data_IF_450441622971
#
_entry.id   IF_450441622971
#
_cell.length_a   1.000
_cell.length_b   1.000
_cell.length_c   1.000
_cell.angle_alpha   90.00
_cell.angle_beta   90.00
_cell.angle_gamma   90.00
#
_symmetry.space_group_name_H-M   'P 1'
#
loop_
_entity.id
_entity.type
_entity.pdbx_description
1 polymer ?
#
# COMPACT_ATOMS: atom_id res chain seq x y z
N UNK A 1 21.63 -8.30 4.67
CA UNK A 1 20.01 -8.85 4.63
C UNK A 1 19.38 -9.43 3.11
N UNK A 2 18.37 -10.63 3.74
CA UNK A 2 17.57 -11.29 2.18
C UNK A 2 17.19 -10.53 1.89
N UNK A 3 16.90 -10.13 0.82
CA UNK A 3 16.49 -9.41 -0.18
C UNK A 3 15.82 -9.74 -1.62
N UNK A 4 14.53 -9.95 -2.07
CA UNK A 4 13.99 -9.92 -3.36
C UNK A 4 14.29 -8.29 -4.41
N UNK A 5 14.97 -8.94 -5.53
CA UNK A 5 15.19 -7.90 -6.65
C UNK A 5 15.04 -8.48 -7.88
N UNK A 6 15.35 -7.24 -9.07
CA UNK A 6 15.21 -7.30 -10.75
C UNK A 6 16.45 -7.00 -10.64
N UNK A 7 17.20 -6.95 -12.32
CA UNK A 7 17.92 -6.47 -12.79
C UNK A 7 17.29 -5.96 -14.04
N UNK A 8 16.40 -6.54 -14.55
CA UNK A 8 15.91 -6.34 -15.82
C UNK A 8 14.18 -6.71 -15.75
N UNK A 9 13.70 -5.58 -16.93
CA UNK A 9 12.01 -6.04 -16.35
C UNK A 9 11.62 -7.72 -17.28
N UNK A 10 10.19 -7.53 -16.97
CA UNK A 10 9.72 -8.93 -17.36
C UNK A 10 8.98 -9.49 -16.42
N UNK A 11 8.38 -10.87 -16.81
CA UNK A 11 7.81 -12.06 -15.64
C UNK A 11 8.61 -12.15 -14.47
N UNK A 12 7.91 -12.14 -13.70
CA UNK A 12 8.19 -12.74 -12.20
C UNK A 12 9.05 -13.31 -12.20
N UNK A 13 8.57 -14.69 -12.77
CA UNK A 13 9.36 -16.15 -12.36
C UNK A 13 11.02 -15.68 -12.91
N UNK A 14 11.02 -14.99 -14.60
CA UNK A 14 12.15 -14.82 -14.90
C UNK A 14 13.06 -13.84 -14.43
N UNK A 15 12.42 -12.81 -13.65
CA UNK A 15 13.54 -11.89 -13.49
C UNK A 15 13.43 -11.79 -11.75
N UNK A 16 12.91 -11.93 -10.95
CA UNK A 16 13.26 -11.72 -9.12
C UNK A 16 14.16 -12.78 -9.21
N UNK A 17 15.29 -12.33 -8.39
CA UNK A 17 15.95 -13.21 -7.89
C UNK A 17 15.90 -12.30 -6.16
N UNK A 18 16.29 -13.85 -5.36
CA UNK A 18 16.61 -14.12 -4.14
C UNK A 18 17.60 -14.02 -3.67
N UNK A 19 18.41 -13.17 -2.67
CA UNK A 19 19.55 -13.50 -1.94
C UNK A 19 19.94 -12.52 -1.01
N UNK A 20 20.93 -12.49 -1.13
CA UNK A 20 21.91 -11.72 0.28
C UNK A 20 22.61 -10.00 -0.44
N UNK A 21 22.25 -8.95 0.33
CA UNK A 21 22.80 -7.78 -0.09
C UNK A 21 23.22 -7.16 1.38
N UNK A 22 23.93 -6.42 1.08
CA UNK A 22 24.29 -5.22 2.25
C UNK A 22 22.83 -4.83 2.78
N UNK A 23 23.22 -4.82 4.17
CA UNK A 23 22.17 -4.26 5.16
C UNK A 23 22.23 -2.85 5.20
N UNK A 24 21.38 -1.90 4.54
CA UNK A 24 22.00 -0.25 4.43
C UNK A 24 21.79 0.39 6.13
N UNK A 25 22.81 1.24 5.96
CA UNK A 25 22.63 2.35 7.11
C UNK A 25 22.28 3.16 6.84
N UNK A 26 21.16 4.09 7.72
CA UNK A 26 20.29 5.40 7.33
C UNK A 26 21.47 6.33 7.89
N UNK A 27 20.78 7.11 6.72
CA UNK A 27 21.11 8.67 6.61
C UNK A 27 20.88 9.55 7.25
N UNK A 28 21.48 10.88 6.86
CA UNK A 28 20.70 12.05 7.97
C UNK A 28 19.39 12.02 7.63
N UNK A 29 18.50 12.04 8.71
CA UNK A 29 16.79 12.63 8.11
C UNK A 29 15.98 11.05 8.23
N UNK A 30 17.10 10.12 8.25
CA UNK A 30 16.28 8.93 7.83
C UNK A 30 16.44 7.53 8.98
N UNK A 31 15.44 6.75 8.88
CA UNK A 31 15.01 5.09 9.84
C UNK A 31 15.63 4.53 9.22
N UNK A 32 16.62 3.04 9.96
CA UNK A 32 16.60 1.74 9.25
C UNK A 32 15.13 1.19 10.32
N UNK A 33 14.52 0.33 9.08
CA UNK A 33 13.62 -0.30 9.27
C UNK A 33 13.38 -1.59 9.32
N UNK A 34 13.34 -2.85 10.26
CA UNK A 34 13.11 -4.02 10.36
C UNK A 34 11.79 -4.21 9.71
N UNK A 35 11.68 -4.96 8.56
CA UNK A 35 10.43 -5.10 7.33
C UNK A 35 10.19 -5.97 7.74
N UNK A 36 8.75 -6.20 8.78
CA UNK A 36 7.64 -7.23 9.17
C UNK A 36 6.91 -8.31 8.16
N UNK A 37 6.03 -6.73 6.91
CA UNK A 37 5.58 -7.14 6.35
C UNK A 37 5.58 -5.95 5.08
N UNK A 38 5.53 -6.87 4.03
CA UNK A 38 5.78 -5.71 2.80
C UNK A 38 4.64 -5.94 1.62
N UNK A 39 3.65 -4.88 1.48
CA UNK A 39 2.44 -4.81 0.29
C UNK A 39 3.33 -4.77 -1.17
N UNK A 40 2.61 -5.50 -1.59
CA UNK A 40 2.48 -5.97 -3.25
C UNK A 40 1.01 -4.67 -4.11
N UNK A 41 1.77 -3.72 -4.85
CA UNK A 41 0.24 -3.26 -5.29
C UNK A 41 0.76 -4.06 -7.02
N UNK A 42 -0.46 -3.73 -7.41
CA UNK A 42 -0.12 -3.75 -9.14
C UNK A 42 0.90 -2.55 -9.73
N UNK A 43 0.79 -1.80 -9.04
CA UNK A 43 1.71 -0.32 -9.83
C UNK A 43 3.12 -0.93 -10.02
N UNK A 44 3.65 -1.93 -8.63
CA UNK A 44 5.11 -2.74 -8.48
C UNK A 44 5.07 -4.25 -9.78
N UNK A 45 4.21 -4.66 -9.72
CA UNK A 45 3.55 -5.47 -10.99
C UNK A 45 4.09 -4.81 -12.16
N UNK A 46 3.30 -3.18 -12.16
CA UNK A 46 3.64 -2.95 -13.62
C UNK A 46 4.93 -2.55 -13.91
N UNK A 47 5.24 -1.87 -13.01
CA UNK A 47 7.27 -1.44 -13.23
C UNK A 47 7.96 -2.58 -13.68
N UNK A 48 7.64 -3.66 -12.83
CA UNK A 48 8.88 -4.89 -12.91
C UNK A 48 8.23 -5.27 -14.46
N UNK A 49 7.43 -5.33 -14.93
CA UNK A 49 7.01 -6.18 -16.31
C UNK A 49 6.98 -5.05 -17.44
N UNK A 50 6.48 -3.56 -16.95
CA UNK A 50 6.00 -2.63 -17.86
C UNK A 50 7.02 -2.64 -18.81
N UNK A 51 6.95 -2.22 -20.24
CA UNK A 51 8.15 -1.69 -21.16
C UNK A 51 9.19 -0.71 -20.80
N UNK A 52 9.07 0.33 -19.73
CA UNK A 52 9.54 1.35 -19.50
C UNK A 52 10.62 0.88 -18.86
N UNK A 53 12.04 1.72 -19.09
CA UNK A 53 13.27 1.26 -18.76
C UNK A 53 13.63 1.40 -17.37
N UNK A 54 14.00 0.34 -16.99
CA UNK A 54 14.61 0.79 -15.51
C UNK A 54 15.44 1.74 -15.28
N UNK A 55 15.25 2.78 -14.47
CA UNK A 55 15.85 4.06 -13.51
C UNK A 55 16.98 3.16 -13.13
N UNK A 56 17.61 2.08 -12.73
CA UNK A 56 18.48 1.68 -11.68
C UNK A 56 18.75 0.35 -12.14
N UNK A 57 19.97 -0.08 -11.93
CA UNK A 57 20.68 -1.40 -12.40
C UNK A 57 19.97 -2.73 -11.70
N UNK A 58 19.68 -2.04 -10.13
CA UNK A 58 18.81 -2.97 -9.67
C UNK A 58 17.73 -2.43 -8.80
N UNK A 59 16.98 -2.80 -8.45
CA UNK A 59 15.10 -2.65 -8.28
C UNK A 59 14.90 -3.81 -6.60
N UNK A 60 14.97 -3.64 -5.63
CA UNK A 60 14.59 -4.02 -4.85
C UNK A 60 12.77 -3.52 -4.78
N UNK A 61 11.78 -4.44 -5.05
CA UNK A 61 10.18 -3.89 -5.31
C UNK A 61 9.66 -3.80 -4.33
N UNK A 62 8.18 -2.76 -4.44
CA UNK A 62 7.15 -2.72 -3.44
C UNK A 62 7.40 -1.60 -2.73
N UNK A 63 6.22 -0.45 -2.84
CA UNK A 63 6.16 0.61 -2.14
C UNK A 63 5.71 0.62 -0.82
N UNK A 64 4.89 -0.40 -0.38
CA UNK A 64 4.13 0.11 1.34
C UNK A 64 4.72 -1.13 1.95
N UNK A 65 4.97 -0.61 3.17
CA UNK A 65 5.44 -1.63 3.86
C UNK A 65 5.18 -1.76 5.51
N UNK A 66 5.34 -2.42 6.44
CA UNK A 66 5.17 -2.66 8.02
C UNK A 66 6.19 -2.59 8.27
N UNK A 67 6.55 -2.62 9.88
CA UNK A 67 8.02 -3.42 10.65
C UNK A 67 8.22 -2.16 11.60
N UNK A 68 9.51 -2.57 12.80
CA UNK A 68 9.96 -1.35 13.62
C UNK A 68 11.29 -1.06 12.99
N UNK A 69 11.09 0.12 13.67
CA UNK A 69 12.36 1.24 13.58
C UNK A 69 13.93 0.57 14.39
N UNK A 70 14.80 0.05 13.68
CA UNK A 70 15.77 -0.19 14.20
C UNK A 70 17.01 0.33 15.16
N UNK A 71 16.82 1.77 14.05
CA UNK A 71 18.01 2.38 13.58
C UNK A 71 17.37 3.60 13.25
N UNK A 72 18.32 4.72 13.73
CA UNK A 72 18.17 6.39 13.20
C UNK A 72 19.34 6.81 12.33
N UNK A 73 19.49 7.01 11.78
CA UNK A 73 20.50 8.26 11.14
C UNK A 73 20.98 9.78 12.06
N UNK A 74 21.72 10.39 11.43
CA UNK A 74 21.84 11.82 12.13
C UNK A 74 20.85 12.47 12.19
N UNK A 75 20.28 13.54 13.03
CA UNK A 75 19.57 14.24 12.77
C UNK A 75 17.76 13.58 12.98
N UNK A 76 17.83 12.35 13.29
CA UNK A 76 16.67 11.49 13.30
C UNK A 76 16.18 11.35 15.03
N UNK A 77 15.11 12.08 15.59
CA UNK A 77 14.74 11.83 16.57
C UNK A 77 15.07 10.28 17.09
N UNK A 78 15.79 9.43 17.99
CA UNK A 78 16.15 8.43 19.13
C UNK A 78 14.76 8.19 19.09
N UNK A 79 13.83 8.70 19.70
CA UNK A 79 12.14 8.39 20.21
C UNK A 79 11.86 7.03 18.85
N UNK A 80 11.95 7.10 17.79
CA UNK A 80 11.76 5.91 16.78
C UNK A 80 12.27 4.89 16.81
N UNK A 81 13.15 4.36 17.38
CA UNK A 81 14.05 3.38 17.56
C UNK A 81 12.91 2.38 18.73
N UNK A 82 12.54 1.40 18.10
CA UNK A 82 11.63 0.00 18.84
C UNK A 82 10.34 0.45 18.47
N UNK A 83 9.69 1.60 17.81
CA UNK A 83 8.48 2.07 17.08
C UNK A 83 8.12 0.91 16.04
N UNK A 84 7.06 1.03 16.23
CA UNK A 84 6.08 -0.01 15.34
C UNK A 84 5.46 1.14 14.37
N UNK A 85 5.87 0.86 12.80
CA UNK A 85 5.49 2.13 11.89
C UNK A 85 5.22 0.86 10.79
N UNK A 86 3.93 1.71 9.70
CA UNK A 86 3.92 1.44 8.62
C UNK A 86 4.08 2.58 7.89
N UNK A 87 4.60 2.38 6.14
CA UNK A 87 5.67 3.24 5.09
C UNK A 87 5.03 2.74 4.28
N UNK A 88 4.89 4.10 3.45
CA UNK A 88 4.77 4.24 2.07
C UNK A 88 5.88 4.67 1.04
N UNK A 89 5.87 4.44 -0.41
CA UNK A 89 6.73 5.02 -1.18
C UNK A 89 8.49 4.41 -0.73
N UNK A 90 8.44 3.16 0.12
CA UNK A 90 9.61 2.82 -0.16
C UNK A 90 9.99 2.51 -1.49
N UNK A 91 9.49 2.11 -2.37
CA UNK A 91 10.67 1.85 -4.18
C UNK A 91 9.40 2.81 -5.18
N UNK A 92 9.91 4.35 -4.76
CA UNK A 92 9.61 5.51 -5.53
C UNK A 92 10.41 6.43 -5.34
N UNK A 93 9.70 7.85 -5.95
CA UNK A 93 10.30 8.95 -6.16
C UNK A 93 12.21 9.35 -5.95
N UNK A 94 13.01 8.42 -6.91
CA UNK A 94 14.17 8.61 -6.90
C UNK A 94 14.90 7.59 -5.75
N UNK A 95 14.05 6.62 -5.83
CA UNK A 95 14.40 5.12 -4.43
C UNK A 95 14.50 3.90 -5.76
N UNK A 96 15.72 3.35 -5.39
CA UNK A 96 16.12 1.83 -5.93
C UNK A 96 15.17 0.40 -4.95
N UNK A 97 15.20 0.84 -4.00
CA UNK A 97 15.48 -0.16 -2.94
C UNK A 97 13.63 0.29 -2.14
N UNK A 98 13.36 -0.85 -2.31
CA UNK A 98 11.42 -0.70 -1.41
C UNK A 98 12.11 -2.09 -0.81
N UNK A 99 10.37 -2.76 0.00
CA UNK A 99 10.15 -3.14 1.36
C UNK A 99 10.41 -4.74 0.91
N UNK A 100 10.71 -5.31 -0.55
CA UNK A 100 11.10 -6.85 -0.67
C UNK A 100 12.35 -7.25 0.23
N UNK A 101 12.49 -6.84 0.81
CA UNK A 101 14.01 -6.92 1.82
C UNK A 101 13.60 -7.26 3.32
N UNK A 102 14.18 -7.83 4.16
CA UNK A 102 14.43 -7.96 6.00
C UNK A 102 14.81 -6.13 6.36
N UNK A 103 15.13 -5.51 5.42
CA UNK A 103 15.35 -3.73 5.69
C UNK A 103 15.08 -2.85 4.95
N UNK A 104 14.60 -2.03 5.09
CA UNK A 104 14.82 -0.69 4.59
C UNK A 104 14.80 0.35 5.21
N UNK A 105 15.74 1.60 4.28
CA UNK A 105 16.19 2.56 4.69
C UNK A 105 15.07 3.58 4.40
N UNK A 106 14.57 4.68 5.28
CA UNK A 106 13.40 5.85 4.58
C UNK A 106 13.44 7.27 5.40
N UNK A 107 13.21 8.03 4.72
CA UNK A 107 12.87 9.20 5.12
C UNK A 107 12.03 9.23 6.08
N UNK A 108 12.45 10.02 7.20
CA UNK A 108 11.51 9.55 8.47
C UNK A 108 10.04 10.21 8.71
N UNK A 109 9.88 11.23 7.64
CA UNK A 109 8.70 12.03 7.32
C UNK A 109 7.87 10.74 6.59
N UNK A 110 8.46 9.89 5.79
CA UNK A 110 7.42 8.54 5.36
C UNK A 110 6.56 7.35 5.62
N UNK A 111 7.26 7.50 7.65
CA UNK A 111 6.82 6.62 8.43
C UNK A 111 5.84 7.11 8.85
N UNK A 112 4.68 6.27 9.47
CA UNK A 112 3.58 6.60 10.44
C UNK A 112 3.72 5.77 11.53
N UNK A 113 3.61 5.92 12.93
CA UNK A 113 3.08 4.92 13.52
C UNK A 113 1.89 3.71 13.56
N UNK A 114 2.56 2.52 13.91
CA UNK A 114 1.38 2.03 14.03
C UNK A 114 0.49 0.89 15.24
N UNK A 115 -0.85 1.41 15.39
CA UNK A 115 -1.02 1.07 16.61
C UNK A 115 -0.55 -0.53 17.36
N UNK A 116 -0.53 -0.84 18.26
CA UNK A 116 -0.37 -2.13 19.02
C UNK A 116 -1.15 -3.25 18.47
N UNK A 117 -2.45 -3.13 18.15
CA UNK A 117 -3.78 -3.51 18.22
C UNK A 117 -4.09 -3.63 16.44
N UNK A 118 -3.11 -3.41 15.42
CA UNK A 118 -2.99 -3.54 14.26
C UNK A 118 -1.99 -4.89 13.84
N UNK A 119 -1.90 -5.76 13.27
CA UNK A 119 -0.89 -6.37 12.37
C UNK A 119 -0.40 -5.69 11.47
N UNK A 120 1.38 -5.92 11.87
CA UNK A 120 2.29 -5.12 10.77
C UNK A 120 1.28 -6.05 8.98
N UNK A 121 0.70 -7.24 8.77
CA UNK A 121 -0.32 -6.95 7.07
C UNK A 121 -0.70 -6.51 7.30
N UNK A 122 -1.35 -5.73 8.37
CA UNK A 122 -2.33 -4.67 8.05
C UNK A 122 -2.14 -3.26 7.57
N UNK A 123 -0.62 -3.22 8.25
CA UNK A 123 -0.35 -1.93 7.99
C UNK A 123 0.74 -1.80 7.10
N UNK A 124 0.98 -2.86 6.46
CA UNK A 124 1.72 -2.87 4.70
C UNK A 124 0.29 -2.94 3.76
N UNK A 125 -0.75 -2.56 3.84
CA UNK A 125 -1.74 -2.61 3.50
C UNK A 125 -2.20 -0.70 3.43
N UNK A 126 -1.68 0.29 4.29
CA UNK A 126 -2.39 1.50 4.36
C UNK A 126 -1.62 2.11 3.27
N UNK A 127 -0.57 1.96 2.65
CA UNK A 127 0.24 3.01 2.20
C UNK A 127 -0.50 3.03 0.49
N UNK A 128 -0.56 2.69 -0.55
CA UNK A 128 -1.12 3.21 -1.34
C UNK A 128 -2.34 3.05 -1.37
N UNK A 129 -2.89 1.77 -1.28
CA UNK A 129 -4.34 0.98 -1.33
C UNK A 129 -5.08 2.14 -0.03
N UNK A 130 -4.99 2.57 0.88
CA UNK A 130 -5.44 3.38 1.89
C UNK A 130 -5.53 4.54 1.12
N UNK A 131 -4.23 5.00 0.94
CA UNK A 131 -4.37 6.28 0.98
C UNK A 131 -4.96 6.90 -0.50
N UNK A 132 -4.82 6.50 -1.33
CA UNK A 132 -5.72 6.37 -2.70
C UNK A 132 -7.00 6.46 -2.49
N UNK A 133 -7.38 5.52 -1.81
CA UNK A 133 -8.71 5.91 -1.33
C UNK A 133 -9.27 6.91 -0.32
N UNK A 134 -8.41 6.93 0.77
CA UNK A 134 -8.56 8.19 1.41
C UNK A 134 -8.74 9.66 0.74
N UNK A 135 -7.72 9.98 -0.25
CA UNK A 135 -7.38 10.98 -1.38
C UNK A 135 -9.16 10.88 -2.50
N UNK A 136 -9.25 9.50 -3.27
CA UNK A 136 -10.54 9.73 -3.94
C UNK A 136 -11.77 10.03 -2.69
N UNK A 137 -12.33 9.80 -1.91
CA UNK A 137 -13.27 10.06 -1.33
C UNK A 137 -13.28 11.38 -0.75
N UNK A 138 -12.40 12.30 -0.38
CA UNK A 138 -12.17 13.25 0.28
C UNK A 138 -11.93 14.54 -0.57
N UNK A 139 -10.69 14.13 -1.65
CA UNK A 139 -10.63 15.39 -2.76
C UNK A 139 -11.72 16.17 -2.95
N UNK A 140 -12.92 15.99 -2.90
CA UNK A 140 -14.15 16.93 -3.53
C UNK A 140 -14.55 17.45 -2.08
N UNK A 141 -14.10 17.19 -0.88
CA UNK A 141 -14.76 17.89 0.49
C UNK A 141 -15.28 16.90 1.20
N UNK A 142 -16.01 17.55 2.09
CA UNK A 142 -17.12 15.84 3.01
C UNK A 142 -17.72 15.24 2.24
N UNK A 143 -18.25 14.27 2.86
CA UNK A 143 -18.90 13.11 2.26
C UNK A 143 -20.10 12.57 2.88
N UNK A 144 -20.24 13.48 3.92
CA UNK A 144 -21.23 13.40 5.26
C UNK A 144 -22.67 13.63 4.27
N UNK A 145 -23.66 12.81 4.75
CA UNK A 145 -25.15 12.72 3.85
C UNK A 145 -25.30 12.59 2.47
N UNK A 146 -23.82 12.64 2.10
CA UNK A 146 -23.87 12.23 0.49
C UNK A 146 -24.14 10.64 0.53
N UNK A 147 -24.34 10.57 -0.84
CA UNK A 147 -24.23 9.05 -1.75
C UNK A 147 -23.04 9.10 -2.87
N UNK A 148 -22.07 8.13 -2.35
CA UNK A 148 -20.90 7.54 -2.66
C UNK A 148 -21.04 6.24 -3.75
N UNK A 149 -20.73 6.61 -5.20
CA UNK A 149 -20.61 5.47 -5.41
C UNK A 149 -19.10 4.74 -5.82
N UNK A 150 -19.08 3.55 -4.94
CA UNK A 150 -17.28 2.87 -5.46
C UNK A 150 -17.37 1.97 -6.49
N UNK A 151 -16.83 1.65 -7.16
CA UNK A 151 -16.91 1.15 -8.47
C UNK A 151 -15.44 0.32 -8.50
N UNK A 152 -16.02 -1.13 -8.34
CA UNK A 152 -15.14 -2.38 -7.85
C UNK A 152 -14.74 -2.02 -6.47
N UNK A 153 -15.92 -2.45 -5.95
CA UNK A 153 -15.80 -1.83 -4.31
C UNK A 153 -15.41 -2.94 -3.37
N UNK A 154 -15.33 -4.16 -3.93
CA UNK A 154 -14.21 -5.79 -3.24
C UNK A 154 -13.09 -5.47 -3.85
N UNK A 155 -12.08 -4.06 -4.25
CA UNK A 155 -10.73 -4.59 -4.48
C UNK A 155 -10.10 -3.81 -3.09
N UNK A 156 -8.81 -3.73 -3.35
CA UNK A 156 -7.81 -3.38 -2.38
C UNK A 156 -8.74 -1.89 -2.42
N UNK A 157 -8.44 -0.80 -2.87
CA UNK A 157 -8.48 0.26 -3.17
C UNK A 157 -9.99 0.76 -2.86
N UNK A 158 -10.98 -0.09 -3.40
CA UNK A 158 -12.59 -0.36 -3.20
C UNK A 158 -13.01 -0.47 -1.52
N UNK A 159 -12.14 -1.41 -0.81
CA UNK A 159 -12.52 -1.79 0.13
C UNK A 159 -12.72 -0.80 0.90
N UNK A 160 -11.12 -0.13 0.78
CA UNK A 160 -11.02 1.04 1.54
C UNK A 160 -12.24 2.61 1.55
N UNK A 161 -12.29 2.93 0.63
CA UNK A 161 -12.94 3.70 -0.49
C UNK A 161 -14.40 3.49 0.40
N UNK A 162 -14.97 2.05 0.62
CA UNK A 162 -16.51 1.65 1.05
C UNK A 162 -16.18 2.14 2.50
N UNK A 163 -14.88 1.93 3.33
CA UNK A 163 -15.32 1.83 4.88
C UNK A 163 -15.22 3.20 4.87
N UNK A 164 -14.32 3.77 4.49
CA UNK A 164 -13.84 5.30 4.75
C UNK A 164 -14.58 6.09 4.55
N UNK A 165 -16.00 6.16 2.92
CA UNK A 165 -17.01 6.60 3.04
C UNK A 165 -18.11 6.69 4.00
N UNK A 166 -18.15 5.37 4.45
CA UNK A 166 -19.37 4.87 5.31
C UNK A 166 -18.90 5.94 6.78
N UNK A 167 -17.81 5.27 6.99
CA UNK A 167 -17.02 6.17 7.95
C UNK A 167 -17.74 7.39 8.23
N UNK A 168 -17.23 7.97 7.25
CA UNK A 168 -17.71 9.46 7.29
C UNK A 168 -18.80 9.74 6.87
N UNK A 169 -20.01 8.73 7.06
CA UNK A 169 -21.34 9.37 7.14
C UNK A 169 -22.14 9.60 5.89
N UNK A 170 -21.70 8.77 4.71
CA UNK A 170 -22.14 8.41 3.43
C UNK A 170 -23.06 7.44 3.41
N UNK A 171 -23.97 7.62 2.73
CA UNK A 171 -24.56 6.83 1.89
C UNK A 171 -23.58 5.54 1.00
N UNK A 172 -23.52 4.38 1.00
CA UNK A 172 -22.27 4.17 0.04
C UNK A 172 -22.93 2.75 -0.97
N UNK A 173 -23.02 3.20 -2.19
CA UNK A 173 -23.30 2.04 -3.11
C UNK A 173 -22.19 1.56 -3.99
N UNK A 174 -21.63 0.36 -4.12
CA UNK A 174 -20.34 -0.70 -4.32
C UNK A 174 -20.99 -0.88 -5.50
N UNK A 175 -19.81 -1.26 -6.95
CA UNK A 175 -20.21 -1.94 -7.94
C UNK A 175 -18.89 -3.29 -7.58
N UNK A 176 -19.75 -4.54 -7.76
CA UNK A 176 -18.62 -5.73 -8.09
C UNK A 176 -19.16 -6.72 -8.96
N UNK A 177 -18.43 -8.04 -9.27
CA UNK A 177 -18.56 -8.69 -10.44
C UNK A 177 -19.05 -10.01 -10.05
N UNK A 178 -18.78 -10.08 -8.62
CA UNK A 178 -19.61 -11.60 -8.45
C UNK A 178 -20.13 -11.60 -6.91
N UNK A 179 -21.64 -12.34 -6.69
CA UNK A 179 -21.42 -12.22 -5.03
C UNK A 179 -20.63 -12.82 -4.23
N UNK A 180 -19.32 -13.40 -4.32
CA UNK A 180 -18.36 -13.55 -2.73
C UNK A 180 -17.90 -11.91 -2.91
N UNK A 181 -17.62 -11.25 -4.08
CA UNK A 181 -17.18 -9.85 -3.88
C UNK A 181 -18.53 -8.93 -3.63
N UNK A 182 -19.98 -8.91 -3.75
CA UNK A 182 -20.52 -8.75 -2.85
C UNK A 182 -20.89 -8.62 -1.52
N UNK A 183 -20.76 -9.77 -1.24
CA UNK A 183 -20.60 -10.50 0.35
C UNK A 183 -19.19 -9.39 0.81
N UNK A 184 -17.87 -9.38 0.67
CA UNK A 184 -16.75 -8.21 0.73
C UNK A 184 -17.69 -6.99 1.42
N UNK A 185 -17.74 -6.46 0.07
CA UNK A 185 -18.48 -5.23 -0.08
C UNK A 185 -19.31 -4.78 1.33
N UNK A 186 -20.45 -5.72 1.08
CA UNK A 186 -21.47 -5.38 1.94
C UNK A 186 -20.52 -5.30 3.37
N UNK A 187 -19.77 -6.71 3.97
CA UNK A 187 -19.07 -6.55 5.29
C UNK A 187 -18.18 -5.47 5.56
N UNK A 188 -17.46 -4.71 4.31
CA UNK A 188 -17.05 -3.39 4.36
C UNK A 188 -17.90 -2.32 4.42
N UNK A 189 -18.89 -2.01 4.65
CA UNK A 189 -19.90 -1.09 4.85
C UNK A 189 -20.79 -0.46 3.89
N UNK A 190 -20.55 -1.18 2.63
CA UNK A 190 -21.60 -0.91 1.27
C UNK A 190 -23.56 -0.39 1.84
N UNK A 191 -23.87 -0.13 1.80
CA UNK A 191 -25.33 -0.05 1.98
C UNK A 191 -25.87 -0.65 0.76
N UNK A 192 -25.48 -0.17 -0.02
CA UNK A 192 -25.97 -0.99 -1.50
C UNK A 192 -25.02 -1.57 -2.63
N UNK A 193 -24.84 -2.21 -3.47
CA UNK A 193 -24.22 -3.68 -4.32
C UNK A 193 -25.02 -3.76 -5.90
N UNK A 194 -24.40 -3.46 -6.59
CA UNK A 194 -24.83 -3.68 -7.94
C UNK A 194 -23.39 -4.53 -8.56
N UNK A 195 -24.18 -5.83 -9.13
CA UNK A 195 -23.10 -6.74 -9.60
C UNK A 195 -23.18 -6.75 -11.00
N UNK A 196 -22.49 -5.65 -11.52
CA UNK A 196 -22.34 -5.31 -13.35
C UNK A 196 -22.55 -5.90 -14.27
N UNK A 197 -21.58 -7.28 -13.60
CA UNK A 197 -22.36 -8.57 -14.50
C UNK A 197 -23.40 -9.10 -15.26
N UNK A 198 -24.38 -9.09 -13.96
CA UNK A 198 -25.99 -9.29 -14.16
C UNK A 198 -26.97 -8.55 -13.88
N UNK A 199 -26.59 -7.29 -13.80
CA UNK A 199 -27.34 -5.83 -13.41
C UNK A 199 -26.71 -4.72 -14.70
N UNK A 200 -27.68 -3.94 -15.10
CA UNK A 200 -27.36 -2.64 -15.64
C UNK A 200 -27.28 -1.78 -14.64
N UNK A 201 -25.95 -1.01 -14.61
CA UNK A 201 -25.37 -0.24 -13.17
C UNK A 201 -26.43 1.41 -13.36
N UNK A 202 -26.44 1.78 -14.50
CA UNK A 202 -27.33 2.66 -14.97
C UNK A 202 -28.86 2.91 -14.97
N UNK A 203 -29.47 1.83 -14.58
CA UNK A 203 -31.05 1.85 -13.99
C UNK A 203 -31.45 1.48 -12.69
N UNK A 204 -30.07 1.48 -11.80
CA UNK A 204 -30.17 0.69 -10.62
C UNK A 204 -30.07 2.32 -9.91
#
# INVERSE_FOLDING_TARGET
>A
MKAIWYERTGPAREVLQLGEVPTPTPGRGQVLIRVHASGVNPSDAGMRAGPAPMAYPRIIPNSDGAGVVEAVGPETPVRWVGQRVWFYNGQRNGRAFGSAAEYIELDADLITPLPDNVAFAEGATLGIPCMTAHRSVFVAGPVQGRTVLVTGGAGAVGLYAVQLAKWAGATVIATVSSEAKAARAQAAGADHVVNYRSEDVAAR
#
